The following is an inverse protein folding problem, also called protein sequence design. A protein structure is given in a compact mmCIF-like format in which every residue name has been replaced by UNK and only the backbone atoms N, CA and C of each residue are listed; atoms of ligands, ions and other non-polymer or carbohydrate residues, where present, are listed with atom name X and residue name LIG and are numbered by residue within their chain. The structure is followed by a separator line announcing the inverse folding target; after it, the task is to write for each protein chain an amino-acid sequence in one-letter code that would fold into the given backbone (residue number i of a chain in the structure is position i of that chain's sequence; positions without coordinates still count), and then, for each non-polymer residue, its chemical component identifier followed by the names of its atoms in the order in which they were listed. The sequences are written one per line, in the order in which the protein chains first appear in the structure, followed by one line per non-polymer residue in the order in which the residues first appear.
data_IF_318852003174
#
_entry.id   IF_318852003174
#
_cell.length_a   1.000
_cell.length_b   1.000
_cell.length_c   1.000
_cell.angle_alpha   90.00
_cell.angle_beta   90.00
_cell.angle_gamma   90.00
#
_symmetry.space_group_name_H-M   'P 1'
#
loop_
_entity.id
_entity.type
_entity.pdbx_description
1 polymer ?
#
# COMPACT_ATOMS: atom_id res chain seq x y z
N UNK A 1 3.78 22.61 -27.74
CA UNK A 1 2.87 22.28 -27.05
C UNK A 1 4.19 21.85 -25.31
N UNK A 2 4.48 23.14 -24.83
CA UNK A 2 5.77 23.22 -23.44
C UNK A 2 4.56 23.80 -22.69
N UNK A 3 4.22 25.03 -23.37
CA UNK A 3 3.48 25.36 -22.15
C UNK A 3 2.49 24.77 -21.17
N UNK A 4 2.04 23.64 -22.07
CA UNK A 4 0.62 23.07 -21.18
C UNK A 4 1.31 22.10 -20.08
N UNK A 5 2.50 21.36 -20.20
CA UNK A 5 3.10 20.38 -19.29
C UNK A 5 3.59 21.84 -18.17
N UNK A 6 4.43 22.55 -18.54
CA UNK A 6 4.84 23.65 -17.02
C UNK A 6 3.30 23.74 -16.42
N UNK A 7 2.17 24.56 -16.86
CA UNK A 7 0.80 24.56 -16.12
C UNK A 7 0.91 23.59 -15.21
N UNK A 8 0.58 22.53 -15.62
CA UNK A 8 0.16 21.09 -14.87
C UNK A 8 1.13 21.03 -14.15
N UNK A 9 2.65 20.76 -14.19
CA UNK A 9 3.59 20.72 -12.90
C UNK A 9 3.10 21.50 -11.80
N UNK A 10 3.17 23.17 -11.96
CA UNK A 10 3.03 24.24 -11.56
C UNK A 10 1.07 23.77 -10.54
N UNK A 11 0.07 23.60 -11.44
CA UNK A 11 -0.86 23.19 -10.50
C UNK A 11 -0.73 22.40 -9.48
N UNK A 12 -0.17 21.33 -9.61
CA UNK A 12 -0.05 19.86 -8.80
C UNK A 12 0.96 20.92 -7.74
N UNK A 13 1.67 21.67 -7.40
CA UNK A 13 2.26 21.99 -6.26
C UNK A 13 1.82 23.48 -6.24
N UNK A 14 1.17 24.04 -6.72
CA UNK A 14 0.70 25.24 -6.08
C UNK A 14 0.32 25.89 -5.06
N UNK A 15 -0.44 24.71 -4.17
CA UNK A 15 -1.20 25.19 -3.42
C UNK A 15 -0.49 24.89 -1.87
N UNK A 16 0.54 23.86 -2.31
CA UNK A 16 1.81 23.55 -1.34
C UNK A 16 2.69 24.82 -1.07
N UNK A 17 3.15 25.40 -2.51
CA UNK A 17 3.73 26.44 -2.82
C UNK A 17 3.35 27.68 -1.96
N UNK A 18 1.86 28.00 -2.26
CA UNK A 18 1.14 28.99 -1.66
C UNK A 18 1.59 29.29 -0.02
N UNK A 19 1.63 27.71 0.51
CA UNK A 19 1.34 27.55 2.33
C UNK A 19 3.08 27.70 2.17
N UNK A 20 3.79 27.22 1.55
CA UNK A 20 5.49 27.68 1.85
C UNK A 20 5.50 29.16 1.59
N UNK A 21 5.09 29.71 0.09
CA UNK A 21 5.20 31.81 0.37
C UNK A 21 4.88 32.36 1.48
N UNK A 22 3.52 31.83 2.63
CA UNK A 22 3.02 32.17 3.56
C UNK A 22 3.95 31.68 4.90
N UNK A 23 4.51 31.22 4.54
CA UNK A 23 5.32 30.54 5.69
C UNK A 23 6.57 31.52 5.74
N UNK A 24 7.18 31.47 4.48
CA UNK A 24 8.26 31.92 4.53
C UNK A 24 8.63 33.43 5.07
N UNK A 25 6.96 34.44 4.14
CA UNK A 25 6.84 35.90 4.72
C UNK A 25 6.36 36.35 6.40
N UNK A 26 6.18 34.78 6.51
CA UNK A 26 5.53 35.02 8.17
C UNK A 26 6.78 35.07 9.06
N UNK A 27 7.71 33.98 8.70
CA UNK A 27 9.13 33.40 9.82
C UNK A 27 9.88 34.81 9.29
N UNK A 28 10.13 35.47 7.59
CA UNK A 28 10.99 36.53 7.72
C UNK A 28 10.34 37.76 8.40
N UNK A 29 9.38 37.81 8.77
CA UNK A 29 8.55 38.95 9.28
C UNK A 29 8.74 38.94 10.66
N UNK A 30 8.62 37.49 11.74
CA UNK A 30 9.03 37.40 13.28
C UNK A 30 10.67 37.65 12.98
N UNK A 31 11.28 36.98 12.71
CA UNK A 31 12.89 37.38 12.59
C UNK A 31 13.19 39.09 12.43
N UNK A 32 12.58 39.63 12.32
CA UNK A 32 12.62 41.46 11.77
C UNK A 32 12.11 42.17 13.07
N UNK A 33 11.17 41.32 14.23
CA UNK A 33 10.27 42.12 14.82
C UNK A 33 11.12 41.95 16.28
N UNK A 34 11.37 43.15 16.90
CA UNK A 34 11.28 42.94 18.15
C UNK A 34 10.76 41.83 19.22
N UNK A 35 11.38 41.10 20.45
CA UNK A 35 11.63 40.38 21.03
C UNK A 35 9.98 40.70 21.88
N UNK A 36 9.67 42.12 22.28
CA UNK A 36 8.72 42.71 23.26
C UNK A 36 7.19 42.63 22.95
N UNK A 37 7.35 42.85 20.92
CA UNK A 37 6.15 42.60 20.56
C UNK A 37 5.83 41.30 20.10
N UNK A 38 6.76 40.42 19.80
CA UNK A 38 6.62 38.66 19.61
C UNK A 38 5.77 38.55 21.00
N UNK A 39 5.90 38.43 22.33
CA UNK A 39 5.86 37.86 23.49
C UNK A 39 4.46 38.58 23.83
N UNK A 40 4.25 39.65 23.17
CA UNK A 40 2.80 40.46 23.50
C UNK A 40 1.59 39.74 22.47
N UNK A 41 1.88 39.17 21.29
CA UNK A 41 0.92 38.72 20.10
C UNK A 41 1.00 37.28 20.51
N UNK A 42 2.32 36.67 20.56
CA UNK A 42 1.96 35.34 20.37
C UNK A 42 0.85 34.68 21.32
N UNK A 43 0.31 33.74 20.94
CA UNK A 43 -0.58 32.66 21.57
C UNK A 43 -0.95 31.73 21.21
N UNK A 44 -1.01 30.45 22.18
CA UNK A 44 -0.21 29.43 21.74
C UNK A 44 -1.89 28.71 21.42
N UNK A 45 -2.90 28.93 22.11
CA UNK A 45 -4.20 28.76 22.07
C UNK A 45 -5.24 29.27 21.20
N UNK A 46 -5.85 29.02 20.40
CA UNK A 46 -7.26 29.57 19.63
C UNK A 46 -7.99 29.37 19.79
N UNK A 47 -9.63 29.82 20.75
CA UNK A 47 -10.72 29.21 20.82
C UNK A 47 -11.54 29.63 19.00
N UNK A 48 -11.68 28.50 18.27
CA UNK A 48 -12.87 28.54 17.48
C UNK A 48 -14.12 28.39 17.95
N UNK A 49 -15.04 29.35 17.17
CA UNK A 49 -16.37 29.36 17.41
C UNK A 49 -17.54 29.29 16.37
N UNK A 50 -17.31 27.92 15.29
CA UNK A 50 -17.69 28.01 14.14
C UNK A 50 -18.81 28.62 13.88
N UNK A 51 -19.99 28.57 14.75
CA UNK A 51 -21.33 29.24 14.90
C UNK A 51 -21.41 30.52 15.08
N UNK A 52 -20.35 31.31 15.17
CA UNK A 52 -19.91 32.73 15.39
C UNK A 52 -19.38 33.57 14.60
N UNK A 53 -20.03 34.63 13.44
CA UNK A 53 -19.12 34.99 12.59
C UNK A 53 -18.55 36.61 13.34
N UNK A 54 -17.78 36.51 13.51
CA UNK A 54 -16.88 37.73 14.20
C UNK A 54 -16.76 38.80 13.12
N UNK A 55 -17.08 40.49 13.84
CA UNK A 55 -17.25 41.14 13.03
C UNK A 55 -16.22 41.70 12.62
N UNK A 56 -15.06 41.29 12.64
CA UNK A 56 -13.87 41.68 11.84
C UNK A 56 -13.73 40.80 10.77
N UNK A 57 -14.30 39.75 10.20
CA UNK A 57 -14.88 39.98 8.84
C UNK A 57 -14.17 40.16 7.53
N UNK A 58 -15.54 41.39 7.67
CA UNK A 58 -15.43 42.08 6.46
C UNK A 58 -14.29 42.99 6.31
N UNK A 59 -13.36 43.31 7.03
CA UNK A 59 -11.70 44.12 6.68
C UNK A 59 -10.87 43.26 6.15
N UNK A 60 -10.85 41.96 6.87
CA UNK A 60 -10.26 40.93 6.60
C UNK A 60 -10.65 40.28 5.07
N UNK A 61 -11.98 40.38 4.50
CA UNK A 61 -11.86 39.79 3.24
C UNK A 61 -12.01 40.99 1.81
N UNK A 62 -11.80 42.07 2.35
CA UNK A 62 -11.76 43.06 1.61
C UNK A 62 -10.30 43.32 1.24
N UNK A 63 -9.09 43.23 2.18
CA UNK A 63 -7.68 43.19 2.14
C UNK A 63 -7.19 41.69 1.98
N UNK A 64 -7.85 40.73 2.21
CA UNK A 64 -7.50 39.14 2.25
C UNK A 64 -7.91 38.28 1.18
N UNK A 65 -9.26 38.70 0.36
CA UNK A 65 -9.32 38.32 -0.84
C UNK A 65 -9.84 36.71 -0.94
N UNK A 66 -10.87 36.78 -0.25
CA UNK A 66 -12.07 35.77 0.03
C UNK A 66 -11.01 34.38 0.37
N UNK A 67 -11.75 33.39 1.21
CA UNK A 67 -11.58 32.17 2.65
C UNK A 67 -11.00 31.00 1.66
N UNK A 68 -10.23 31.15 0.57
CA UNK A 68 -9.98 29.75 -0.22
C UNK A 68 -9.05 29.22 0.73
N UNK A 69 -8.99 29.25 2.14
CA UNK A 69 -7.91 28.56 2.81
C UNK A 69 -7.88 27.29 3.07
N UNK A 70 -9.12 26.94 3.98
CA UNK A 70 -10.02 25.68 3.85
C UNK A 70 -9.80 24.69 3.03
N UNK A 71 -10.93 25.12 1.74
CA UNK A 71 -10.72 24.32 0.79
C UNK A 71 -9.41 23.85 0.10
N UNK A 72 -8.93 24.79 0.24
CA UNK A 72 -7.08 24.32 -0.51
C UNK A 72 -6.29 23.21 0.25
N UNK A 73 -6.42 23.69 1.34
CA UNK A 73 -5.96 22.68 2.85
C UNK A 73 -6.47 20.89 2.31
N UNK A 74 -7.92 20.87 2.24
CA UNK A 74 -8.63 20.08 1.56
C UNK A 74 -8.20 19.31 0.73
N UNK A 75 -8.41 20.37 -0.32
CA UNK A 75 -7.75 19.98 -1.84
C UNK A 75 -7.01 19.19 -2.22
N UNK A 76 -5.66 19.66 -1.02
CA UNK A 76 -4.05 19.79 -0.95
C UNK A 76 -3.93 18.06 -0.29
N UNK A 77 -4.93 18.02 0.84
CA UNK A 77 -4.80 16.62 1.26
C UNK A 77 -5.31 15.33 0.68
N UNK A 78 -6.99 15.76 0.38
CA UNK A 78 -7.43 14.41 -0.81
C UNK A 78 -6.62 14.56 -1.96
N UNK A 79 -5.97 14.99 -2.63
CA UNK A 79 -4.91 14.52 -4.10
C UNK A 79 -3.75 14.53 -3.46
N UNK A 80 -2.70 14.79 -2.20
CA UNK A 80 -1.78 14.13 -1.73
C UNK A 80 -2.16 12.49 -1.34
N UNK A 81 -3.47 12.66 -0.64
CA UNK A 81 -3.66 11.51 -0.08
C UNK A 81 -3.90 10.46 -0.93
N UNK A 82 -4.55 10.69 -2.23
CA UNK A 82 -4.36 9.37 -2.78
C UNK A 82 -2.94 8.79 -3.79
N UNK A 83 -2.50 9.56 -4.07
CA UNK A 83 -0.80 9.63 -4.35
C UNK A 83 -0.31 8.88 -3.63
N UNK A 84 -0.42 9.11 -2.24
CA UNK A 84 0.69 8.64 -1.02
C UNK A 84 -0.03 7.38 -0.31
N UNK A 85 -0.98 7.54 -0.57
CA UNK A 85 -2.21 5.82 -0.25
C UNK A 85 -1.22 4.75 -0.92
N UNK A 86 -1.31 5.34 -2.27
CA UNK A 86 -0.79 3.87 -3.08
C UNK A 86 0.66 4.12 -3.25
N UNK A 87 1.63 4.84 -3.09
CA UNK A 87 2.93 4.54 -2.53
C UNK A 87 3.28 3.63 -1.54
N UNK A 88 2.49 4.52 0.15
CA UNK A 88 2.38 3.25 1.18
C UNK A 88 2.44 2.16 0.76
N UNK A 89 1.32 1.90 0.61
CA UNK A 89 0.82 0.28 0.21
C UNK A 89 1.59 -0.69 -0.63
N UNK A 90 2.64 -0.04 -1.80
CA UNK A 90 3.68 -0.46 -2.52
C UNK A 90 4.85 -0.74 -1.76
N UNK A 91 5.31 0.38 -0.50
CA UNK A 91 6.37 0.39 -0.07
C UNK A 91 5.83 -0.96 0.84
N UNK A 92 4.63 -1.30 1.30
CA UNK A 92 4.44 -2.15 2.53
C UNK A 92 4.30 -3.47 2.06
N UNK A 93 3.79 -3.64 0.38
CA UNK A 93 4.01 -4.79 -0.40
C UNK A 93 5.20 -5.51 -0.51
N UNK A 94 6.16 -4.02 -1.25
CA UNK A 94 7.71 -4.44 -1.23
C UNK A 94 8.38 -4.92 0.22
N UNK A 95 8.37 -4.58 0.69
CA UNK A 95 8.70 -5.04 2.80
C UNK A 95 8.52 -6.57 2.61
N UNK A 96 6.96 -6.74 2.49
CA UNK A 96 6.56 -8.03 2.89
C UNK A 96 7.18 -8.95 1.91
N UNK A 97 7.23 -8.44 0.50
CA UNK A 97 7.96 -9.79 -0.30
C UNK A 97 8.82 -9.43 -0.66
N UNK A 98 9.80 -8.68 0.21
CA UNK A 98 11.60 -9.62 0.94
C UNK A 98 11.69 -10.17 2.09
N UNK A 99 10.84 -9.73 3.14
CA UNK A 99 10.32 -10.98 3.88
C UNK A 99 10.11 -12.41 3.50
N UNK A 100 9.71 -12.26 3.09
CA UNK A 100 9.52 -13.91 2.45
C UNK A 100 9.66 -14.16 1.50
N UNK A 101 10.75 -13.78 0.64
CA UNK A 101 12.21 -14.15 -0.09
C UNK A 101 13.36 -14.59 1.01
N UNK A 102 13.59 -14.27 1.78
CA UNK A 102 14.20 -14.41 2.65
C UNK A 102 13.89 -15.02 3.53
N UNK A 103 12.90 -15.65 3.69
CA UNK A 103 12.03 -16.92 4.69
C UNK A 103 12.30 -17.97 3.83
N UNK A 104 11.89 -17.91 2.52
CA UNK A 104 12.34 -19.31 1.46
C UNK A 104 13.25 -19.69 1.13
N UNK A 105 14.51 -19.03 1.04
CA UNK A 105 15.64 -18.76 0.54
C UNK A 105 16.88 -19.57 2.01
N UNK A 106 16.06 -19.45 3.30
CA UNK A 106 16.29 -19.98 4.62
C UNK A 106 15.84 -21.12 4.43
N UNK A 107 14.51 -21.30 4.06
CA UNK A 107 13.65 -22.36 3.92
C UNK A 107 14.29 -23.96 2.92
N UNK A 108 14.82 -23.16 1.79
CA UNK A 108 15.57 -24.14 0.64
C UNK A 108 17.01 -24.77 1.15
N UNK A 109 17.57 -23.13 1.88
CA UNK A 109 18.85 -23.74 2.64
C UNK A 109 18.63 -24.89 3.48
N UNK A 110 17.41 -24.93 4.27
CA UNK A 110 17.41 -25.93 5.34
C UNK A 110 17.20 -27.22 4.44
N UNK A 111 16.58 -27.46 3.30
CA UNK A 111 16.12 -28.14 2.71
C UNK A 111 17.12 -28.81 1.99
N UNK A 112 18.49 -28.21 1.50
CA UNK A 112 19.10 -29.40 1.01
C UNK A 112 20.12 -29.38 2.36
N UNK A 113 20.77 -28.96 3.43
CA UNK A 113 21.02 -29.67 4.52
C UNK A 113 20.46 -31.32 4.97
N UNK A 114 18.48 -31.24 4.43
CA UNK A 114 18.34 -32.43 5.15
C UNK A 114 18.45 -33.19 3.92
N UNK A 115 18.73 -32.81 2.93
CA UNK A 115 19.17 -33.69 1.65
C UNK A 115 20.49 -34.27 2.23
N UNK A 116 21.63 -33.46 2.51
CA UNK A 116 23.18 -33.61 2.94
C UNK A 116 23.03 -34.21 3.85
N UNK A 117 22.72 -33.94 4.74
CA UNK A 117 22.89 -34.88 6.60
C UNK A 117 21.50 -35.97 6.18
N UNK A 118 20.34 -36.38 5.37
CA UNK A 118 19.65 -37.51 4.92
C UNK A 118 20.68 -38.49 4.30
N UNK A 119 21.18 -38.96 5.60
CA UNK A 119 22.36 -40.18 5.02
C UNK A 119 20.97 -41.35 4.27
N UNK A 120 20.87 -41.08 3.35
CA UNK A 120 20.42 -42.30 2.31
C UNK A 120 21.74 -43.37 2.26
N UNK A 121 21.28 -44.10 3.35
CA UNK A 121 22.21 -45.31 3.62
C UNK A 121 21.74 -45.89 2.08
N UNK A 122 22.93 -46.42 0.96
CA UNK A 122 22.33 -47.31 -0.10
C UNK A 122 22.12 -48.54 0.48
N UNK A 123 21.20 -49.33 1.19
CA UNK A 123 20.42 -49.89 1.23
C UNK A 123 19.29 -50.01 0.11
N UNK A 124 19.67 -49.03 -0.87
CA UNK A 124 18.42 -49.20 -2.26
C UNK A 124 19.15 -49.81 -3.45
N UNK A 125 20.43 -50.34 -3.23
CA UNK A 125 20.74 -51.16 -3.97
C UNK A 125 20.95 -52.95 -4.25
N UNK A 126 20.22 -53.41 -2.70
CA UNK A 126 20.10 -54.83 -2.84
C UNK A 126 19.07 -54.94 -3.51
N UNK A 127 18.70 -55.51 -4.64
CA UNK A 127 17.78 -56.13 -5.33
C UNK A 127 17.11 -57.15 -4.40
N UNK A 128 16.06 -56.68 -3.55
CA UNK A 128 15.29 -57.71 -3.25
C UNK A 128 14.17 -58.41 -4.54
N UNK A 129 14.40 -58.95 -4.95
CA UNK A 129 13.78 -59.60 -6.25
C UNK A 129 12.75 -60.37 -5.56
N UNK A 130 11.94 -60.54 -5.29
CA UNK A 130 10.92 -61.60 -4.85
C UNK A 130 10.62 -63.19 -5.90
N UNK A 131 11.59 -64.49 -4.79
CA UNK A 131 11.38 -65.54 -4.97
C UNK A 131 10.60 -65.51 -5.24
N UNK A 132 10.01 -66.50 -6.69
CA UNK A 132 8.87 -67.03 -7.28
C UNK A 132 7.93 -68.63 -6.31
N UNK A 133 7.19 -67.72 -5.42
CA UNK A 133 6.43 -68.42 -4.54
C UNK A 133 5.24 -68.14 -5.31
N UNK A 134 4.89 -69.45 -6.25
CA UNK A 134 3.52 -69.67 -6.32
C UNK A 134 1.99 -69.43 -5.53
N UNK A 135 0.82 -68.73 -5.71
CA UNK A 135 0.06 -69.61 -5.17
C UNK A 135 -0.70 -67.90 -4.77
N UNK A 136 -1.89 -67.82 -5.80
CA UNK A 136 -2.98 -67.18 -5.37
C UNK A 136 -3.51 -66.07 -4.20
N UNK A 137 -3.70 -64.53 -4.83
CA UNK A 137 -5.01 -64.01 -4.36
C UNK A 137 -4.73 -62.32 -4.79
N UNK A 138 -5.15 -62.16 -6.09
CA UNK A 138 -5.50 -60.51 -6.28
C UNK A 138 -6.69 -60.78 -6.98
N UNK A 139 -7.90 -60.25 -6.25
CA UNK A 139 -9.34 -60.30 -7.40
C UNK A 139 -8.59 -59.00 -8.10
N UNK A 140 -8.84 -59.28 -9.75
CA UNK A 140 -8.89 -58.46 -10.87
C UNK A 140 -9.49 -57.04 -10.56
N UNK A 141 -9.00 -55.81 -10.68
CA UNK A 141 -9.55 -54.65 -10.31
C UNK A 141 -10.03 -53.82 -11.84
N UNK A 142 -10.77 -55.11 -12.42
CA UNK A 142 -11.66 -54.44 -13.72
C UNK A 142 -13.11 -53.91 -13.34
N UNK A 143 -13.34 -52.90 -13.77
CA UNK A 143 -14.96 -52.26 -13.63
C UNK A 143 -15.48 -52.17 -12.19
N UNK A 144 -15.64 -50.42 -11.89
CA UNK A 144 -16.34 -49.89 -11.29
C UNK A 144 -16.54 -48.62 -11.90
N UNK A 145 -17.40 -48.77 -11.99
CA UNK A 145 -18.36 -47.30 -12.87
C UNK A 145 -18.23 -46.22 -11.96
N UNK A 146 -17.77 -45.10 -13.25
CA UNK A 146 -17.88 -43.64 -12.22
C UNK A 146 -19.47 -43.26 -11.22
N UNK A 147 -19.03 -42.45 -10.86
CA UNK A 147 -19.83 -41.16 -9.75
C UNK A 147 -19.10 -40.74 -9.06
N UNK A 148 -19.18 -39.13 -9.01
CA UNK A 148 -18.45 -38.09 -8.56
C UNK A 148 -17.52 -37.47 -8.95
N UNK A 149 -17.58 -36.10 -9.55
CA UNK A 149 -16.36 -35.23 -10.08
C UNK A 149 -16.12 -34.22 -8.97
N UNK A 150 -14.69 -34.39 -8.64
CA UNK A 150 -14.32 -33.25 -7.54
C UNK A 150 -14.12 -31.96 -8.84
N UNK A 151 -15.36 -31.32 -8.87
CA UNK A 151 -15.20 -29.80 -9.59
C UNK A 151 -14.59 -28.93 -8.42
N UNK A 152 -13.69 -28.58 -9.23
CA UNK A 152 -12.03 -27.30 -8.44
C UNK A 152 -13.06 -25.88 -8.13
N UNK A 153 -12.99 -25.39 -7.01
CA UNK A 153 -14.12 -24.59 -6.44
C UNK A 153 -14.11 -23.26 -7.50
N UNK A 154 -12.81 -23.50 -8.38
CA UNK A 154 -12.57 -21.68 -9.00
C UNK A 154 -12.79 -22.25 -10.28
N UNK A 155 -13.30 -22.79 -11.02
CA UNK A 155 -14.17 -23.16 -11.99
C UNK A 155 -15.62 -22.26 -11.96
N UNK A 156 -16.22 -22.05 -11.17
CA UNK A 156 -17.51 -21.22 -11.17
C UNK A 156 -16.89 -19.73 -10.86
N UNK A 157 -16.01 -19.48 -10.13
CA UNK A 157 -15.51 -18.44 -10.24
C UNK A 157 -15.20 -17.47 -11.37
N UNK A 158 -14.29 -18.61 -12.20
CA UNK A 158 -13.57 -17.98 -12.95
C UNK A 158 -14.68 -17.92 -14.29
N UNK A 159 -16.04 -18.15 -14.85
CA UNK A 159 -16.56 -17.73 -15.30
C UNK A 159 -17.94 -17.18 -15.16
N UNK A 160 -18.04 -16.90 -13.52
CA UNK A 160 -18.73 -15.50 -13.46
C UNK A 160 -17.72 -14.15 -13.40
N UNK A 161 -16.48 -14.18 -13.22
CA UNK A 161 -15.78 -13.12 -13.86
C UNK A 161 -15.97 -12.65 -15.51
N UNK A 162 -16.02 -13.23 -16.01
CA UNK A 162 -16.29 -13.70 -17.45
C UNK A 162 -17.81 -12.92 -18.19
N UNK A 163 -18.25 -13.72 -17.55
CA UNK A 163 -19.79 -13.02 -17.77
C UNK A 163 -20.04 -11.78 -17.38
N UNK A 164 -19.38 -10.95 -16.51
CA UNK A 164 -19.41 -9.56 -16.33
C UNK A 164 -18.56 -8.64 -17.00
N UNK A 165 -17.91 -8.93 -17.99
CA UNK A 165 -17.05 -8.26 -19.14
C UNK A 165 -18.21 -8.13 -20.58
N UNK A 166 -18.90 -8.62 -20.31
CA UNK A 166 -20.22 -7.90 -21.34
C UNK A 166 -21.06 -7.10 -21.46
#
# INVERSE_FOLDING_TARGET
ALAVGDIAEVQRNASLKRIAMQIDLHTALEDKLPYWFMKRVDKPSITIYPNRKCSRHFLKQLISGEEEKDDVWSRLQSKSQTCSFIQVELTKQKSRMKEMSNILEKQHGLLKLIIQKMEITSEADEYDGPVNVRGSMWPSLSQAKARGGSTSRWVPLIKAIESKRK
#
